data_IF_415635697039
#
_entry.id   IF_415635697039
#
_cell.length_a   1.000
_cell.length_b   1.000
_cell.length_c   1.000
_cell.angle_alpha   90.00
_cell.angle_beta   90.00
_cell.angle_gamma   90.00
#
_symmetry.space_group_name_H-M   'P 1'
#
loop_
_entity.id
_entity.type
_entity.pdbx_description
1 polymer ?
#
# COMPACT_ATOMS: atom_id res chain seq x y z
N UNK A 1 27.58 -2.69 16.49
CA UNK A 1 26.89 -2.73 14.99
C UNK A 1 25.77 -4.22 14.74
N UNK A 2 26.05 -5.54 15.29
CA UNK A 2 25.18 -6.44 15.13
C UNK A 2 23.62 -6.23 15.55
N UNK A 3 23.80 -5.08 16.70
CA UNK A 3 22.05 -5.20 17.54
C UNK A 3 21.43 -3.98 16.20
N UNK A 4 22.22 -2.99 15.70
CA UNK A 4 21.57 -2.11 14.99
C UNK A 4 21.02 -2.66 13.65
N UNK A 5 21.75 -3.81 12.90
CA UNK A 5 21.47 -4.88 11.75
C UNK A 5 20.34 -5.38 12.25
N UNK A 6 20.24 -5.90 13.39
CA UNK A 6 18.99 -6.82 13.59
C UNK A 6 18.03 -5.63 13.70
N UNK A 7 17.64 -4.50 14.45
CA UNK A 7 16.44 -3.78 14.86
C UNK A 7 16.16 -3.39 13.10
N UNK A 8 16.90 -2.49 12.33
CA UNK A 8 16.73 -2.26 11.23
C UNK A 8 16.12 -3.28 10.19
N UNK A 9 16.21 -4.79 10.39
CA UNK A 9 15.81 -5.76 9.82
C UNK A 9 14.76 -5.99 10.12
N UNK A 10 14.15 -5.86 11.53
CA UNK A 10 13.07 -6.33 12.07
C UNK A 10 11.98 -4.65 11.38
N UNK A 11 12.57 -3.54 11.65
CA UNK A 11 11.74 -2.42 10.97
C UNK A 11 11.31 -2.40 10.22
N UNK A 12 12.22 -2.97 9.09
CA UNK A 12 11.90 -3.10 7.54
C UNK A 12 10.74 -4.14 7.25
N UNK A 13 10.45 -5.56 7.78
CA UNK A 13 9.85 -6.38 8.10
C UNK A 13 9.00 -6.02 8.48
N UNK A 14 8.44 -5.85 9.49
CA UNK A 14 7.11 -4.65 10.31
C UNK A 14 6.51 -3.02 9.28
N UNK A 15 7.51 -2.52 8.51
CA UNK A 15 6.89 -1.67 7.86
C UNK A 15 6.35 -2.54 6.26
N UNK A 16 7.06 -3.10 5.45
CA UNK A 16 6.63 -4.09 4.67
C UNK A 16 5.35 -4.39 5.14
N UNK A 17 5.07 -5.40 6.21
CA UNK A 17 4.07 -6.53 6.38
C UNK A 17 3.11 -5.06 6.61
N UNK A 18 2.86 -3.69 7.16
CA UNK A 18 2.20 -2.84 7.55
C UNK A 18 1.47 -2.06 6.00
N UNK A 19 2.54 -1.78 5.41
CA UNK A 19 1.91 -1.34 4.13
C UNK A 19 1.41 -2.66 3.13
N UNK A 20 1.63 -3.62 3.13
CA UNK A 20 0.93 -4.60 2.78
C UNK A 20 -0.39 -4.62 3.49
N UNK A 21 -0.75 -4.68 4.37
CA UNK A 21 -2.18 -4.67 5.08
C UNK A 21 -2.91 -3.65 4.70
N UNK A 22 -1.99 -2.67 4.13
CA UNK A 22 -3.02 -0.81 4.40
C UNK A 22 -2.91 -1.07 3.33
N UNK A 23 -2.11 -1.63 1.74
CA UNK A 23 -2.80 -2.08 0.34
C UNK A 23 -3.95 -2.79 0.49
N UNK A 24 -4.52 -3.63 0.80
CA UNK A 24 -5.60 -4.32 1.16
C UNK A 24 -7.24 -3.50 1.01
N UNK A 25 -6.86 -2.75 2.53
CA UNK A 25 -8.14 -1.62 2.78
C UNK A 25 -7.52 -0.70 1.74
N UNK A 26 -6.74 -0.10 1.38
CA UNK A 26 -7.08 0.41 0.45
C UNK A 26 -7.74 0.19 -1.08
N UNK A 27 -7.45 -0.48 -1.58
CA UNK A 27 -7.73 -1.79 -2.76
C UNK A 27 -9.69 -1.51 -2.26
N UNK A 28 -9.86 -2.11 -0.94
CA UNK A 28 -11.48 -2.58 -0.99
C UNK A 28 -12.20 -0.52 -0.95
N UNK A 29 -11.46 0.19 -0.25
CA UNK A 29 -11.82 1.45 -0.03
C UNK A 29 -12.06 1.72 -1.87
N UNK A 30 -11.29 2.04 -2.07
CA UNK A 30 -11.17 2.54 -3.78
C UNK A 30 -12.00 2.05 -4.65
N UNK A 31 -12.00 0.53 -4.48
CA UNK A 31 -12.96 0.11 -5.68
C UNK A 31 -14.33 -0.96 -5.20
N UNK A 32 -14.44 -1.20 -3.80
CA UNK A 32 -16.06 -1.75 -3.63
C UNK A 32 -16.84 -1.10 -4.47
N UNK A 33 -17.00 0.12 -4.89
CA UNK A 33 -18.47 0.59 -5.73
C UNK A 33 -17.99 0.45 -7.04
N UNK A 34 -16.70 0.20 -7.61
CA UNK A 34 -16.94 -0.13 -9.44
C UNK A 34 -17.28 -1.49 -9.48
N UNK A 35 -16.41 -2.61 -8.21
CA UNK A 35 -17.05 -3.56 -7.88
C UNK A 35 -18.43 -4.15 -7.88
N UNK A 36 -19.13 -3.39 -6.69
CA UNK A 36 -20.67 -3.70 -6.26
C UNK A 36 -21.27 -2.90 -7.41
N UNK A 37 -21.36 -1.98 -8.70
CA UNK A 37 -22.24 -1.91 -9.52
C UNK A 37 -21.78 -2.21 -10.88
N UNK A 38 -21.23 -3.34 -10.90
CA UNK A 38 -20.48 -4.20 -11.80
C UNK A 38 -19.90 -3.45 -13.14
N UNK A 39 -19.24 -2.81 -12.93
CA UNK A 39 -18.49 -1.45 -13.74
C UNK A 39 -17.16 -2.29 -14.05
N UNK A 40 -16.56 -2.75 -13.08
CA UNK A 40 -14.67 -3.56 -12.83
C UNK A 40 -15.22 -5.39 -12.94
N UNK A 41 -14.51 -6.38 -13.53
CA UNK A 41 -14.70 -7.27 -12.43
C UNK A 41 -13.49 -7.29 -11.49
N UNK A 42 -13.54 -8.33 -10.41
CA UNK A 42 -12.57 -8.02 -9.21
C UNK A 42 -11.14 -7.92 -9.50
N UNK A 43 -11.30 -9.23 -10.08
CA UNK A 43 -9.64 -9.04 -10.46
C UNK A 43 -9.12 -7.89 -11.38
N UNK A 44 -9.76 -7.44 -12.12
CA UNK A 44 -9.14 -5.75 -12.81
C UNK A 44 -9.34 -4.76 -11.92
N UNK A 45 -10.18 -4.48 -11.05
CA UNK A 45 -10.17 -3.51 -10.10
C UNK A 45 -9.24 -3.50 -9.49
N UNK A 46 -8.88 -4.75 -8.53
CA UNK A 46 -7.90 -5.22 -7.90
C UNK A 46 -6.39 -4.89 -8.64
N UNK A 47 -6.33 -5.75 -9.69
CA UNK A 47 -4.47 -5.14 -10.33
C UNK A 47 -5.03 -3.84 -10.65
N UNK A 48 -6.04 -2.83 -11.00
CA UNK A 48 -6.13 -1.10 -11.12
C UNK A 48 -5.74 -1.10 -10.33
N UNK A 49 -5.73 -0.74 -9.02
CA UNK A 49 -5.95 -0.41 -7.63
C UNK A 49 -4.50 -0.69 -7.06
N UNK A 50 -3.64 -1.82 -7.44
CA UNK A 50 -2.57 -2.36 -6.95
C UNK A 50 -1.51 -1.07 -8.03
N UNK A 51 -1.63 -1.48 -9.38
CA UNK A 51 -0.65 -0.11 -10.33
C UNK A 51 -0.95 1.05 -9.69
N UNK A 52 -2.19 1.72 -9.76
CA UNK A 52 -2.48 3.20 -8.71
C UNK A 52 -1.83 3.34 -7.46
N UNK A 53 -1.91 2.33 -6.53
CA UNK A 53 -1.33 2.71 -5.18
C UNK A 53 -0.11 2.74 -4.97
N UNK A 54 0.81 1.89 -6.36
CA UNK A 54 2.14 1.73 -6.46
C UNK A 54 2.62 3.07 -6.84
N UNK A 55 2.01 3.72 -7.95
CA UNK A 55 2.22 4.88 -8.82
C UNK A 55 2.12 6.24 -7.83
N UNK A 56 1.45 6.04 -6.89
CA UNK A 56 0.95 7.20 -5.71
C UNK A 56 1.80 6.91 -4.76
N UNK A 57 2.63 5.90 -4.34
CA UNK A 57 3.74 6.18 -3.34
C UNK A 57 4.95 6.87 -3.88
N UNK A 58 5.13 6.64 -5.08
CA UNK A 58 6.29 7.73 -5.89
C UNK A 58 6.02 8.92 -5.95
N UNK A 59 4.71 9.31 -6.30
CA UNK A 59 4.04 10.88 -6.31
C UNK A 59 4.07 11.00 -5.19
N UNK A 60 4.11 10.82 -3.83
CA UNK A 60 3.86 11.35 -2.51
C UNK A 60 4.27 10.81 -1.85
N UNK A 61 5.65 11.96 -1.95
CA UNK A 61 6.92 12.23 -1.21
C UNK A 61 6.66 13.35 -0.01
N UNK A 62 5.86 13.96 -0.15
CA UNK A 62 5.26 15.27 0.75
C UNK A 62 5.11 14.90 1.89
N UNK A 63 3.93 13.73 1.94
CA UNK A 63 3.57 13.17 3.11
C UNK A 63 4.68 12.35 4.07
N UNK A 64 5.46 11.79 3.73
CA UNK A 64 6.45 11.24 4.38
C UNK A 64 7.27 12.48 5.21
N UNK A 65 7.56 13.53 4.52
CA UNK A 65 8.36 14.85 4.75
C UNK A 65 7.83 15.32 5.99
N UNK A 66 6.16 15.42 5.60
CA UNK A 66 5.61 16.39 7.11
C UNK A 66 5.23 15.35 8.16
N UNK A 67 6.08 14.21 8.52
CA UNK A 67 5.73 13.51 9.82
C UNK A 67 7.49 13.01 9.82
N UNK A 68 8.23 13.19 9.18
CA UNK A 68 9.35 13.42 9.70
C UNK A 68 10.48 13.86 10.32
#
# INVERSE_FOLDING_TARGET
MESFSLILAIVVITALAFDFTNGFHDTANAMATTISTGALKPKVAVAMSAVLNLVGAFLSVEVANTIS
#
